data_IF_500083925957
#
_entry.id   IF_500083925957
#
_cell.length_a   1.000
_cell.length_b   1.000
_cell.length_c   1.000
_cell.angle_alpha   90.00
_cell.angle_beta   90.00
_cell.angle_gamma   90.00
#
_symmetry.space_group_name_H-M   'P 1'
#
loop_
_entity.id
_entity.type
_entity.pdbx_description
1 polymer ?
#
# COMPACT_ATOMS: atom_id res chain seq x y z
N UNK A 1 9.28 10.19 28.68
CA UNK A 1 9.07 10.88 27.03
C UNK A 1 8.04 10.23 26.90
N UNK A 2 7.66 11.80 26.17
CA UNK A 2 5.94 11.21 25.35
C UNK A 2 6.44 10.86 23.91
N UNK A 3 6.23 9.55 23.78
CA UNK A 3 6.24 9.31 22.01
C UNK A 3 5.98 9.91 21.35
N UNK A 4 6.70 10.72 20.21
CA UNK A 4 6.22 11.38 19.34
C UNK A 4 5.26 10.68 18.36
N UNK A 5 4.18 11.33 18.32
CA UNK A 5 2.98 10.95 17.32
C UNK A 5 3.32 10.71 16.29
N UNK A 6 2.57 9.17 15.93
CA UNK A 6 2.60 8.25 14.71
C UNK A 6 2.11 8.91 13.52
N UNK A 7 2.84 9.33 12.51
CA UNK A 7 2.42 10.02 11.48
C UNK A 7 1.57 9.01 10.33
N UNK A 8 0.17 9.53 9.95
CA UNK A 8 -0.33 8.84 8.89
C UNK A 8 0.42 9.09 7.38
N UNK A 9 0.75 7.94 6.53
CA UNK A 9 1.06 7.84 5.76
C UNK A 9 1.22 6.77 4.68
N UNK A 10 1.04 6.75 3.68
CA UNK A 10 0.77 5.75 2.77
C UNK A 10 2.16 4.74 1.95
N UNK A 11 2.12 3.66 1.90
CA UNK A 11 3.27 3.08 1.28
C UNK A 11 2.31 3.11 0.09
N UNK A 12 3.19 3.10 -1.19
CA UNK A 12 2.69 3.20 -2.48
C UNK A 12 3.09 2.13 -3.78
N UNK A 13 3.16 1.07 -4.08
CA UNK A 13 3.77 -0.04 -4.49
C UNK A 13 3.45 0.38 -6.16
N UNK A 14 3.61 0.85 -7.29
CA UNK A 14 3.51 0.98 -8.35
C UNK A 14 4.92 1.61 -9.15
N UNK A 15 4.89 1.37 -10.69
CA UNK A 15 6.39 0.81 -11.30
C UNK A 15 6.28 2.05 -12.41
N UNK A 16 4.99 2.91 -12.76
CA UNK A 16 4.38 3.76 -13.24
C UNK A 16 4.60 5.44 -13.13
N UNK A 17 5.79 6.12 -13.69
CA UNK A 17 6.32 7.28 -12.84
C UNK A 17 4.98 8.34 -13.57
N UNK A 18 4.24 8.24 -14.31
CA UNK A 18 3.00 9.36 -14.67
C UNK A 18 1.83 9.05 -13.54
N UNK A 19 1.51 7.44 -13.43
CA UNK A 19 0.76 7.28 -12.39
C UNK A 19 1.23 8.01 -11.07
N UNK A 20 2.57 7.82 -10.78
CA UNK A 20 3.13 7.82 -9.22
C UNK A 20 2.82 10.31 -9.58
N UNK A 21 3.20 10.43 -10.36
CA UNK A 21 3.11 11.81 -10.33
C UNK A 21 1.35 12.15 -10.38
N UNK A 22 0.54 11.60 -10.99
CA UNK A 22 -1.01 11.73 -10.37
C UNK A 22 -1.30 12.14 -9.40
N UNK A 23 -1.05 10.65 -8.54
CA UNK A 23 -0.81 10.26 -7.05
C UNK A 23 -0.54 11.95 -6.28
N UNK A 24 0.62 12.37 -6.39
CA UNK A 24 1.15 13.18 -5.80
C UNK A 24 0.64 14.98 -5.80
N UNK A 25 -0.45 14.74 -7.17
CA UNK A 25 -1.19 15.77 -7.71
C UNK A 25 -2.56 15.77 -7.14
N UNK A 26 -2.70 14.27 -6.57
CA UNK A 26 -4.07 14.78 -6.17
C UNK A 26 -4.15 14.24 -4.11
N UNK A 27 -2.91 13.48 -3.67
CA UNK A 27 -2.67 13.33 -2.25
C UNK A 27 -2.02 14.65 -1.74
N UNK A 28 -2.22 15.31 -0.91
CA UNK A 28 -2.27 16.49 -0.21
C UNK A 28 -0.23 16.19 0.49
N UNK A 29 0.73 17.25 0.45
CA UNK A 29 2.11 17.39 0.78
C UNK A 29 1.89 16.64 1.93
N UNK A 30 1.10 16.56 2.89
CA UNK A 30 0.70 16.52 4.52
C UNK A 30 0.91 15.26 4.68
N UNK A 31 0.51 14.26 3.51
CA UNK A 31 0.16 12.96 3.83
C UNK A 31 1.50 11.95 2.79
N UNK A 32 2.86 11.98 3.57
CA UNK A 32 3.82 11.46 3.12
C UNK A 32 3.20 10.19 2.38
N UNK A 33 3.89 10.12 1.20
CA UNK A 33 4.16 8.28 0.34
C UNK A 33 5.84 8.50 0.75
N UNK A 34 5.53 7.06 1.26
CA UNK A 34 6.83 6.00 0.74
C UNK A 34 6.42 5.42 -1.05
N UNK A 35 7.39 5.48 -1.56
CA UNK A 35 6.82 4.71 -3.08
C UNK A 35 8.02 3.53 -3.53
N UNK A 36 7.62 2.44 -4.20
CA UNK A 36 8.42 1.51 -4.15
C UNK A 36 8.08 0.99 -5.27
N UNK A 37 8.43 1.55 -6.70
CA UNK A 37 8.79 1.64 -8.01
C UNK A 37 9.66 0.12 -8.81
N UNK A 38 9.22 -1.41 -7.95
CA UNK A 38 9.63 -2.13 -8.20
C UNK A 38 9.18 -3.42 -7.23
N UNK A 39 9.17 -4.57 -7.59
CA UNK A 39 9.08 -5.95 -6.63
C UNK A 39 10.62 -6.26 -5.79
N UNK A 40 11.23 -6.08 -5.89
CA UNK A 40 12.33 -5.71 -4.83
C UNK A 40 12.26 -5.23 -3.69
N UNK A 41 12.23 -3.75 -4.45
CA UNK A 41 11.92 -2.78 -3.53
C UNK A 41 10.67 -2.65 -2.77
N UNK A 42 9.91 -2.93 -2.76
CA UNK A 42 8.47 -3.15 -2.14
C UNK A 42 8.57 -4.18 -1.26
N UNK A 43 9.20 -5.52 -1.28
CA UNK A 43 9.48 -7.06 -0.26
C UNK A 43 10.43 -6.13 0.76
N UNK A 44 11.76 -5.30 0.24
CA UNK A 44 12.50 -5.09 1.14
C UNK A 44 12.16 -4.11 2.36
N UNK A 45 11.05 -3.20 1.62
CA UNK A 45 10.23 -2.14 2.79
C UNK A 45 9.15 -2.55 3.46
N UNK A 46 8.48 -3.88 3.14
CA UNK A 46 7.35 -4.29 3.36
C UNK A 46 7.81 -5.17 4.71
N UNK A 47 9.49 -6.26 4.46
CA UNK A 47 9.87 -6.73 5.30
C UNK A 47 10.49 -6.16 6.52
N UNK A 48 11.02 -5.09 6.28
CA UNK A 48 11.69 -3.89 7.31
C UNK A 48 10.77 -3.90 8.06
N UNK A 49 9.81 -2.86 7.50
CA UNK A 49 8.98 -1.69 8.23
C UNK A 49 7.92 -2.56 8.68
N UNK A 50 7.36 -3.77 8.16
CA UNK A 50 5.97 -4.80 8.81
C UNK A 50 6.97 -5.47 10.41
N UNK A 51 8.12 -5.63 10.55
CA UNK A 51 8.51 -6.58 11.82
C UNK A 51 9.13 -5.40 13.02
N UNK A 52 8.41 -3.73 12.45
CA UNK A 52 8.60 -2.93 13.62
C UNK A 52 8.00 -3.11 14.58
N UNK A 53 8.22 -3.57 16.17
CA UNK A 53 7.91 -3.80 16.81
C UNK A 53 7.38 -2.58 18.08
N UNK A 54 7.32 -1.64 17.07
CA UNK A 54 6.64 -0.23 17.90
C UNK A 54 5.33 -0.56 17.19
N UNK A 55 4.85 -0.50 16.43
CA UNK A 55 3.44 -0.79 15.75
C UNK A 55 3.46 -0.48 14.26
N UNK A 56 1.92 -0.57 13.22
CA UNK A 56 2.46 -0.42 12.20
C UNK A 56 2.48 0.98 11.81
N UNK A 57 3.43 1.29 10.61
CA UNK A 57 3.95 2.31 9.90
C UNK A 57 3.67 2.99 9.32
N UNK A 58 2.46 2.17 8.20
CA UNK A 58 1.73 3.06 7.41
C UNK A 58 -0.16 2.72 7.61
N UNK A 59 -0.54 4.08 7.50
CA UNK A 59 -2.42 4.01 7.50
C UNK A 59 -3.01 3.18 6.23
N UNK A 60 -2.29 2.92 5.20
CA UNK A 60 -2.95 2.03 3.64
C UNK A 60 -1.68 2.19 2.63
N UNK A 61 -2.11 1.16 2.09
CA UNK A 61 -1.35 0.32 0.79
C UNK A 61 -2.01 0.50 -0.19
N UNK A 62 -1.34 1.20 -1.53
CA UNK A 62 -1.72 1.25 -2.62
C UNK A 62 -0.98 0.15 -3.56
N UNK A 63 -1.33 -0.96 -3.99
CA UNK A 63 -1.28 -1.79 -4.58
C UNK A 63 -1.36 -2.32 -6.31
N UNK A 64 -0.15 -2.05 -6.81
CA UNK A 64 -0.60 -2.20 -8.38
C UNK A 64 -0.03 -3.54 -8.65
N UNK A 65 -0.68 -4.52 -9.66
CA UNK A 65 -0.40 -5.73 -9.83
C UNK A 65 0.66 -5.97 -10.74
N UNK A 66 0.68 -4.82 -11.42
CA UNK A 66 1.25 -5.61 -12.60
C UNK A 66 2.84 -4.66 -13.10
N UNK A 67 3.75 -4.81 -12.07
CA UNK A 67 5.18 -4.10 -11.42
C UNK A 67 6.25 -4.30 -12.79
N UNK A 68 5.71 -4.64 -14.09
CA UNK A 68 6.65 -5.45 -14.90
C UNK A 68 7.18 -4.53 -16.22
N UNK A 69 7.10 -3.09 -15.75
CA UNK A 69 8.40 -2.25 -16.26
C UNK A 69 10.06 -2.04 -16.02
N UNK A 70 10.25 -2.15 -14.77
CA UNK A 70 11.00 -2.08 -13.91
C UNK A 70 12.02 -3.76 -13.58
N UNK A 71 11.84 -4.69 -14.57
CA UNK A 71 12.46 -5.65 -13.67
C UNK A 71 13.88 -5.75 -14.18
N UNK A 72 14.76 -5.69 -13.80
CA UNK A 72 16.12 -4.67 -14.05
C UNK A 72 17.45 -6.53 -13.99
N UNK A 73 17.08 -7.55 -13.63
CA UNK A 73 17.73 -9.01 -13.47
C UNK A 73 16.96 -9.90 -14.27
N UNK A 74 17.13 -10.92 -14.51
CA UNK A 74 16.50 -12.36 -14.86
C UNK A 74 16.10 -13.13 -13.45
N UNK A 75 16.63 -12.56 -12.27
CA UNK A 75 16.30 -13.01 -11.02
C UNK A 75 15.14 -12.41 -10.36
N UNK A 76 14.80 -11.37 -10.86
CA UNK A 76 13.16 -10.06 -10.80
C UNK A 76 12.47 -10.58 -11.38
N UNK A 77 12.57 -11.43 -12.79
CA UNK A 77 11.42 -12.02 -13.77
C UNK A 77 11.16 -12.89 -12.83
N UNK A 78 11.46 -13.53 -11.69
CA UNK A 78 10.83 -14.79 -10.77
C UNK A 78 10.39 -14.08 -9.73
N UNK A 79 10.49 -12.73 -9.29
CA UNK A 79 9.59 -12.06 -8.46
C UNK A 79 8.48 -11.76 -8.84
N UNK A 80 7.36 -12.56 -9.19
CA UNK A 80 6.28 -12.12 -9.11
C UNK A 80 5.02 -11.17 -8.37
N UNK A 81 3.90 -10.64 -8.95
CA UNK A 81 2.80 -10.09 -8.23
C UNK A 81 2.46 -11.03 -6.31
N UNK A 82 2.76 -12.19 -7.48
CA UNK A 82 2.44 -13.24 -6.36
C UNK A 82 3.04 -13.44 -4.75
N UNK A 83 4.84 -12.82 -4.43
CA UNK A 83 5.51 -12.76 -4.15
C UNK A 83 5.19 -11.61 -2.71
N UNK A 84 4.88 -10.74 -3.78
CA UNK A 84 4.55 -9.31 -2.87
C UNK A 84 3.16 -9.38 -1.76
N UNK A 85 2.47 -10.03 -2.32
CA UNK A 85 1.31 -10.66 -1.51
C UNK A 85 1.41 -11.38 -0.54
N UNK A 86 2.51 -12.51 -0.93
CA UNK A 86 2.80 -13.18 0.09
C UNK A 86 3.70 -12.59 1.06
N UNK A 87 4.92 -11.68 0.70
CA UNK A 87 5.17 -10.59 1.84
C UNK A 87 4.38 -9.49 2.98
N UNK A 88 3.41 -9.16 1.71
CA UNK A 88 2.21 -8.33 2.49
C UNK A 88 1.90 -9.25 3.67
N UNK A 89 0.98 -10.61 3.40
CA UNK A 89 0.37 -11.33 4.52
C UNK A 89 1.43 -11.95 5.93
N UNK A 90 2.72 -12.27 5.47
CA UNK A 90 3.71 -12.45 5.99
C UNK A 90 3.64 -11.15 7.37
N UNK A 91 3.88 -9.89 6.64
CA UNK A 91 4.71 -8.85 7.73
C UNK A 91 3.78 -7.61 7.78
N UNK A 92 2.67 -7.43 7.41
CA UNK A 92 1.97 -6.24 7.41
C UNK A 92 0.61 -6.67 8.54
N UNK A 93 -0.13 -5.57 8.92
CA UNK A 93 -0.65 -5.66 10.11
C UNK A 93 -2.06 -6.19 9.30
N UNK A 94 -3.08 -6.38 9.38
CA UNK A 94 -4.44 -7.12 9.01
C UNK A 94 -5.40 -5.75 9.22
N UNK A 95 -5.16 -5.20 9.90
CA UNK A 95 -5.83 -3.93 9.92
C UNK A 95 -5.91 -2.70 9.30
N UNK A 96 -4.75 -2.73 8.22
CA UNK A 96 -4.23 -1.79 7.24
C UNK A 96 -4.69 -2.10 5.97
N UNK A 97 -5.57 -0.52 6.10
CA UNK A 97 -6.43 -0.89 4.28
C UNK A 97 -5.46 -1.40 3.09
N UNK A 98 -5.89 -1.80 1.94
CA UNK A 98 -5.44 -1.95 0.74
C UNK A 98 -6.14 -1.44 -0.26
N UNK A 99 -5.34 -0.78 -1.19
CA UNK A 99 -6.24 -1.04 -2.72
C UNK A 99 -5.12 -0.89 -3.42
N UNK A 100 -6.42 -2.14 -4.32
CA UNK A 100 -5.49 -2.71 -5.93
C UNK A 100 -5.92 -1.47 -6.76
N UNK A 101 -4.98 -0.78 -7.35
CA UNK A 101 -5.37 0.03 -8.16
C UNK A 101 -4.94 -0.53 -9.79
N UNK A 102 -4.24 -1.67 -9.63
CA UNK A 102 -4.27 -2.32 -10.95
C UNK A 102 -5.49 -2.16 -12.01
N UNK A 103 -5.23 -1.88 -13.65
CA UNK A 103 -5.75 -2.45 -14.47
C UNK A 103 -6.28 -3.47 -15.05
N UNK A 104 -5.36 -4.69 -14.73
CA UNK A 104 -5.54 -5.92 -14.92
C UNK A 104 -6.28 -6.73 -14.15
N UNK A 105 -7.51 -6.48 -14.41
CA UNK A 105 -8.88 -7.31 -14.07
C UNK A 105 -8.31 -8.98 -13.65
N UNK A 106 -8.00 -10.10 -14.49
CA UNK A 106 -7.66 -10.97 -14.30
C UNK A 106 -6.78 -11.11 -13.42
N UNK A 107 -5.80 -10.52 -13.04
CA UNK A 107 -4.78 -10.91 -11.88
C UNK A 107 -5.36 -10.34 -10.76
N UNK A 108 -5.68 -8.81 -10.82
CA UNK A 108 -5.90 -8.53 -9.48
C UNK A 108 -7.05 -9.13 -8.83
N UNK A 109 -7.85 -10.04 -9.54
CA UNK A 109 -8.64 -10.82 -8.34
C UNK A 109 -8.25 -11.83 -8.09
N UNK A 110 -7.68 -12.48 -8.30
CA UNK A 110 -7.18 -14.12 -7.38
C UNK A 110 -6.04 -12.93 -6.33
N UNK A 111 -5.45 -12.14 -6.28
CA UNK A 111 -4.67 -10.77 -5.31
C UNK A 111 -5.56 -10.69 -4.35
N UNK A 112 -6.40 -10.22 -4.26
CA UNK A 112 -7.87 -9.25 -3.82
C UNK A 112 -8.33 -10.88 -2.81
N UNK A 113 -8.62 -11.86 -3.64
CA UNK A 113 -8.80 -12.51 -2.73
C UNK A 113 -7.80 -13.14 -1.52
N UNK A 114 -6.76 -13.39 -2.18
CA UNK A 114 -5.43 -13.96 -0.98
C UNK A 114 -5.36 -12.59 0.58
N UNK A 115 -5.54 -11.47 0.12
CA UNK A 115 -5.79 -10.78 1.34
C UNK A 115 -6.48 -10.55 1.76
N UNK A 116 -8.23 -10.76 1.19
CA UNK A 116 -9.15 -10.44 2.05
C UNK A 116 -9.34 -11.97 2.75
N UNK A 117 -8.49 -13.31 2.27
CA UNK A 117 -8.47 -14.28 2.93
C UNK A 117 -7.57 -14.07 3.67
N UNK A 118 -6.82 -13.41 4.18
CA UNK A 118 -5.72 -13.05 4.98
C UNK A 118 -6.17 -12.02 5.92
N UNK A 119 -7.23 -11.25 5.88
CA UNK A 119 -8.08 -10.49 6.64
C UNK A 119 -7.81 -9.10 6.82
N UNK A 120 -7.40 -8.98 5.23
CA UNK A 120 -7.00 -7.22 5.18
C UNK A 120 -8.68 -6.66 4.73
N UNK A 121 -8.51 -5.35 4.99
CA UNK A 121 -9.15 -4.69 4.29
C UNK A 121 -8.89 -4.41 2.61
N UNK A 122 -9.66 -4.86 1.67
CA UNK A 122 -9.05 -4.56 0.33
C UNK A 122 -10.06 -3.78 -0.33
N UNK A 123 -10.19 -2.69 -0.88
CA UNK A 123 -10.94 -2.39 -1.78
C UNK A 123 -10.20 -2.10 -3.42
N UNK A 124 -10.70 -2.07 -4.29
CA UNK A 124 -10.12 -1.81 -5.87
C UNK A 124 -10.98 -1.35 -6.42
N UNK A 125 -10.50 -0.09 -6.94
CA UNK A 125 -10.33 1.10 -7.56
C UNK A 125 -9.50 0.96 -9.20
N UNK A 126 -9.98 0.40 -10.44
CA UNK A 126 -8.69 0.38 -11.49
C UNK A 126 -8.41 2.22 -11.73
N UNK A 127 -6.88 1.71 -12.08
CA UNK A 127 -6.53 3.12 -12.13
C UNK A 127 -6.92 4.15 -13.08
N UNK A 128 -7.77 3.17 -14.13
CA UNK A 128 -8.54 4.57 -15.40
C UNK A 128 -10.21 4.80 -14.66
N UNK A 129 -10.62 3.89 -14.07
CA UNK A 129 -11.82 4.33 -13.46
C UNK A 129 -11.46 5.50 -12.35
N UNK A 130 -10.53 5.89 -11.71
CA UNK A 130 -9.79 6.34 -10.43
C UNK A 130 -9.89 7.86 -10.51
N UNK A 131 -10.58 8.60 -9.78
CA UNK A 131 -10.57 9.80 -9.70
C UNK A 131 -10.06 10.28 -8.07
N UNK A 132 -9.91 11.21 -8.54
CA UNK A 132 -9.25 11.99 -7.24
C UNK A 132 -10.38 11.96 -5.81
N UNK A 133 -11.57 11.99 -5.76
CA UNK A 133 -12.29 11.93 -5.44
C UNK A 133 -12.49 10.64 -4.58
N UNK A 134 -12.68 9.30 -4.93
CA UNK A 134 -12.53 8.60 -5.26
C UNK A 134 -11.59 7.71 -3.82
N UNK A 135 -10.19 8.31 -4.71
CA UNK A 135 -8.74 8.63 -3.67
C UNK A 135 -8.55 8.98 -2.26
N UNK A 136 -9.49 10.26 -2.25
CA UNK A 136 -9.61 10.95 -1.21
C UNK A 136 -10.19 10.26 -0.32
N UNK A 137 -11.51 9.61 -0.88
CA UNK A 137 -12.56 8.97 0.36
C UNK A 137 -12.29 7.44 0.87
N UNK A 138 -11.43 6.88 0.40
CA UNK A 138 -10.24 5.90 0.63
C UNK A 138 -9.08 6.27 1.87
N UNK A 139 -8.28 7.34 0.99
CA UNK A 139 -7.44 7.96 2.07
C UNK A 139 -7.91 7.83 3.45
N UNK A 140 -9.36 9.09 3.53
CA UNK A 140 -9.99 9.28 4.56
C UNK A 140 -10.44 8.45 5.81
N UNK A 141 -11.23 7.14 4.95
CA UNK A 141 -11.44 6.45 5.42
C UNK A 141 -9.81 5.24 6.43
N UNK A 142 -8.64 5.08 5.69
CA UNK A 142 -7.51 4.68 6.34
C UNK A 142 -7.24 5.88 7.19
N UNK A 143 -7.21 7.04 6.82
CA UNK A 143 -7.02 8.14 8.33
C UNK A 143 -7.61 7.59 9.44
N UNK A 144 -8.85 7.45 9.68
CA UNK A 144 -10.22 6.96 10.58
C UNK A 144 -9.43 5.32 11.23
N UNK A 145 -9.29 5.09 10.67
CA UNK A 145 -8.63 3.53 11.03
C UNK A 145 -7.23 3.38 11.85
N UNK A 146 -6.68 4.65 11.07
CA UNK A 146 -5.30 5.01 11.79
C UNK A 146 -5.08 5.39 13.26
N UNK A 147 -6.23 6.28 13.19
CA UNK A 147 -6.92 6.80 14.70
C UNK A 147 -6.78 6.14 15.82
N UNK A 148 -7.90 5.12 15.22
CA UNK A 148 -8.70 4.09 16.10
C UNK A 148 -7.50 3.54 16.53
N UNK A 149 -6.53 3.15 16.03
CA UNK A 149 -5.34 1.79 16.50
C UNK A 149 -4.21 2.83 16.60
N UNK A 150 -4.51 4.14 17.07
CA UNK A 150 -3.50 4.94 17.47
C UNK A 150 -3.67 6.24 17.79
N UNK A 151 -4.78 5.77 19.30
CA UNK A 151 -5.27 6.57 19.89
C UNK A 151 -4.06 7.91 20.56
N UNK A 152 -4.76 9.09 20.99
CA UNK A 152 -4.11 9.99 20.94
C UNK A 152 -3.91 10.09 22.35
N UNK A 153 -2.80 10.50 23.58
CA UNK A 153 -3.37 10.68 24.91
C UNK A 153 -4.13 11.24 25.37
N UNK A 154 -4.97 12.41 24.53
CA UNK A 154 -6.13 13.06 24.95
C UNK A 154 -7.70 12.50 24.39
N UNK A 155 -7.47 11.34 23.67
CA UNK A 155 -8.80 10.21 23.84
C UNK A 155 -9.22 9.30 24.89
#
# INVERSE_FOLDING_TARGET
>A
MRRPPRLFRLLVIEDDPDRIAIFRTWIPDSIPLVVCSSPGAAIGVVERDGRNRQGQVYGGLMLDHDLQLQVRTTSEQELSGTDIVTHIIRHLNTDMPILIHSMNSAKASPMRTRLEQAGFPVSRIPMADMSQNQLMDWITECHEIWQENHPTPED
#
